data_IF_195011387773
#
_entry.id   IF_195011387773
#
_cell.length_a   1.000
_cell.length_b   1.000
_cell.length_c   1.000
_cell.angle_alpha   90.00
_cell.angle_beta   90.00
_cell.angle_gamma   90.00
#
_symmetry.space_group_name_H-M   'P 1'
#
loop_
_entity.id
_entity.type
_entity.pdbx_description
1 polymer ?
#
# COMPACT_ATOMS: atom_id res chain seq x y z
N UNK A 1 -21.65 -16.27 -6.82
CA UNK A 1 -20.46 -17.23 -7.10
C UNK A 1 -20.09 -16.85 -5.89
N UNK A 2 -19.31 -17.78 -4.79
CA UNK A 2 -18.82 -17.84 -3.92
C UNK A 2 -17.55 -18.26 -3.98
N UNK A 3 -17.08 -17.16 -3.92
CA UNK A 3 -15.42 -16.44 -3.82
C UNK A 3 -14.71 -17.52 -2.75
N UNK A 4 -14.43 -18.65 -3.37
CA UNK A 4 -13.64 -19.78 -2.14
C UNK A 4 -12.07 -18.97 -2.46
N UNK A 5 -12.12 -18.43 -0.84
CA UNK A 5 -10.97 -17.71 -0.77
C UNK A 5 -9.84 -18.13 -1.00
N UNK A 6 -8.90 -18.15 -2.03
CA UNK A 6 -8.03 -18.78 -2.85
C UNK A 6 -6.51 -18.37 -1.48
N UNK A 7 -5.97 -19.12 -1.18
CA UNK A 7 -4.65 -19.33 -0.08
C UNK A 7 -4.14 -18.18 -1.01
N UNK A 8 -3.45 -17.23 -0.66
CA UNK A 8 -2.67 -16.45 -1.39
C UNK A 8 -1.38 -17.43 -1.19
N UNK A 9 -0.64 -17.58 -0.03
CA UNK A 9 0.38 -17.65 0.51
C UNK A 9 1.56 -18.52 -0.34
N UNK A 10 1.01 -19.45 -0.97
CA UNK A 10 1.48 -20.75 -1.83
C UNK A 10 2.29 -20.04 -3.07
N UNK A 11 1.34 -18.43 -3.36
CA UNK A 11 1.71 -17.83 -4.67
C UNK A 11 2.54 -16.48 -4.03
N UNK A 12 3.34 -16.55 -3.11
CA UNK A 12 4.48 -15.57 -2.36
C UNK A 12 6.20 -16.20 -1.90
N UNK A 13 6.65 -15.89 -3.06
CA UNK A 13 7.91 -17.05 -2.88
C UNK A 13 8.66 -16.21 -1.61
N UNK A 14 8.77 -16.94 -0.70
CA UNK A 14 10.06 -16.35 -0.06
C UNK A 14 11.24 -16.51 -0.09
N UNK A 15 12.18 -15.80 0.14
CA UNK A 15 14.25 -15.43 -0.28
C UNK A 15 14.69 -15.46 0.62
N UNK A 16 15.21 -16.36 1.77
CA UNK A 16 16.03 -15.89 2.86
C UNK A 16 17.20 -15.32 2.62
N UNK A 17 17.65 -14.16 4.18
CA UNK A 17 18.66 -14.14 4.13
C UNK A 17 19.06 -12.60 2.94
N UNK A 18 17.62 -12.29 2.52
CA UNK A 18 17.52 -10.82 1.48
C UNK A 18 16.48 -9.29 2.11
N UNK A 19 17.65 -8.21 2.04
CA UNK A 19 18.15 -8.03 1.88
C UNK A 19 20.03 -8.15 2.81
N UNK A 20 19.91 -8.56 3.73
CA UNK A 20 20.75 -8.71 4.72
C UNK A 20 20.45 -10.38 5.51
N UNK A 21 21.38 -11.05 5.64
CA UNK A 21 21.34 -12.14 7.03
C UNK A 21 20.53 -11.70 7.99
N UNK A 22 19.66 -12.86 7.92
CA UNK A 22 18.50 -13.21 8.84
C UNK A 22 17.04 -12.72 8.38
N UNK A 23 16.96 -11.95 7.37
CA UNK A 23 15.48 -11.33 6.69
C UNK A 23 15.02 -12.86 6.01
N UNK A 24 13.59 -12.92 5.90
CA UNK A 24 13.13 -13.32 5.24
C UNK A 24 12.63 -12.95 4.43
N UNK A 25 12.41 -12.20 2.91
CA UNK A 25 12.02 -11.58 1.93
C UNK A 25 11.08 -12.27 1.47
N UNK A 26 9.64 -11.69 1.42
CA UNK A 26 8.45 -11.90 1.15
C UNK A 26 8.32 -11.62 -0.45
N UNK A 27 8.73 -11.91 -1.29
CA UNK A 27 8.46 -11.55 -2.87
C UNK A 27 7.40 -11.89 -3.48
N UNK A 28 6.34 -10.54 -3.56
CA UNK A 28 5.12 -10.60 -4.20
C UNK A 28 5.20 -10.62 -5.81
N UNK A 29 6.04 -10.59 -6.43
CA UNK A 29 5.83 -10.46 -7.58
C UNK A 29 5.72 -12.12 -8.72
N UNK A 30 6.01 -13.05 -7.51
CA UNK A 30 5.53 -14.48 -8.55
C UNK A 30 3.52 -13.98 -7.94
N UNK A 31 3.29 -14.02 -6.71
CA UNK A 31 1.50 -13.16 -6.81
C UNK A 31 1.56 -12.48 -7.79
N UNK A 32 1.73 -12.03 -8.19
CA UNK A 32 1.36 -10.67 -9.12
C UNK A 32 1.58 -11.37 -10.67
N UNK A 33 2.47 -11.93 -10.93
CA UNK A 33 2.52 -12.83 -12.06
C UNK A 33 1.15 -14.11 -12.09
N UNK A 34 0.92 -14.23 -11.19
CA UNK A 34 -0.15 -15.81 -11.04
C UNK A 34 -1.61 -14.76 -11.34
N UNK A 35 -2.33 -15.00 -12.48
CA UNK A 35 -3.40 -14.28 -12.93
C UNK A 35 -4.94 -14.38 -11.81
N UNK A 36 -5.05 -16.14 -11.24
CA UNK A 36 -6.18 -15.91 -10.16
C UNK A 36 -5.91 -15.59 -9.03
N UNK A 37 -4.36 -15.50 -8.32
CA UNK A 37 -3.96 -15.08 -7.16
C UNK A 37 -4.16 -13.67 -7.02
N UNK A 38 -4.05 -12.64 -7.75
CA UNK A 38 -3.55 -11.80 -8.11
C UNK A 38 -4.99 -11.11 -8.31
N UNK A 39 -5.50 -11.40 -9.01
CA UNK A 39 -7.22 -11.30 -9.12
C UNK A 39 -8.35 -11.22 -8.14
N UNK A 40 -8.00 -12.59 -7.18
CA UNK A 40 -8.30 -13.02 -5.83
C UNK A 40 -8.47 -12.09 -4.67
N UNK A 41 -6.55 -11.96 -4.68
CA UNK A 41 -6.24 -10.84 -3.61
C UNK A 41 -6.99 -9.34 -4.00
N UNK A 42 -6.99 -8.55 -5.30
CA UNK A 42 -7.67 -7.57 -5.48
C UNK A 42 -9.41 -7.40 -5.06
N UNK A 43 -9.58 -8.92 -5.49
CA UNK A 43 -11.46 -9.20 -5.23
C UNK A 43 -11.38 -9.03 -3.60
N UNK A 44 -10.74 -9.74 -2.75
CA UNK A 44 -11.01 -9.89 -1.51
C UNK A 44 -10.96 -8.59 -0.64
N UNK A 45 -9.88 -7.82 -1.54
CA UNK A 45 -9.28 -6.10 -1.02
C UNK A 45 -11.05 -5.00 -0.91
N UNK A 46 -11.04 -5.13 -2.28
CA UNK A 46 -12.61 -4.37 -2.87
C UNK A 46 -13.08 -5.08 -2.15
N UNK A 47 -13.78 -6.22 -1.86
CA UNK A 47 -15.04 -6.91 -1.09
C UNK A 47 -15.24 -6.36 0.58
N UNK A 48 -13.76 -6.25 1.00
CA UNK A 48 -13.68 -5.69 2.58
C UNK A 48 -14.08 -4.12 2.52
N UNK A 49 -13.74 -3.09 1.07
CA UNK A 49 -13.65 -1.89 1.66
C UNK A 49 -15.05 -1.49 0.57
N UNK A 50 -15.68 -2.06 0.08
CA UNK A 50 -17.14 -1.70 -0.67
C UNK A 50 -18.10 -1.14 -0.18
N UNK A 51 -18.42 -1.52 1.34
CA UNK A 51 -19.23 -0.77 2.42
C UNK A 51 -18.22 0.50 2.95
N UNK A 52 -17.30 0.70 2.79
CA UNK A 52 -16.32 1.50 4.00
C UNK A 52 -16.21 2.94 3.44
N UNK A 53 -16.87 3.16 2.46
CA UNK A 53 -16.89 4.77 1.81
C UNK A 53 -15.42 5.56 1.57
N UNK A 54 -14.97 4.70 0.39
CA UNK A 54 -13.57 4.93 0.13
C UNK A 54 -13.86 5.65 -1.11
N UNK A 55 -12.59 7.44 -0.80
CA UNK A 55 -12.85 8.04 -1.64
C UNK A 55 -11.76 8.31 -3.20
N UNK A 56 -10.17 7.72 -2.36
CA UNK A 56 -9.34 7.87 -3.20
C UNK A 56 -8.34 6.44 -2.09
N UNK A 57 -7.50 5.62 -3.58
CA UNK A 57 -6.87 5.00 -2.78
C UNK A 57 -4.66 5.85 -3.24
N UNK A 58 -4.78 5.87 -1.83
CA UNK A 58 -2.94 6.32 -1.67
C UNK A 58 -2.20 4.96 -1.94
N UNK A 59 -1.05 5.27 -3.09
CA UNK A 59 -0.31 4.41 -2.81
C UNK A 59 1.58 4.61 -2.44
N UNK A 60 2.28 3.59 -1.94
CA UNK A 60 3.54 4.05 -1.85
C UNK A 60 4.55 3.71 -2.79
N UNK A 61 5.18 3.97 -3.52
CA UNK A 61 6.18 3.69 -4.15
C UNK A 61 6.90 2.15 -4.17
N UNK A 62 7.15 1.37 -4.80
CA UNK A 62 6.98 1.31 -6.40
C UNK A 62 6.00 0.04 -6.12
N UNK A 63 5.93 -0.50 -5.08
CA UNK A 63 5.26 -1.83 -4.81
C UNK A 63 3.79 -1.58 -4.81
N UNK A 64 3.82 -0.57 -3.93
CA UNK A 64 2.06 -0.22 -3.18
C UNK A 64 1.37 -0.06 -4.06
N UNK A 65 1.93 0.60 -5.45
CA UNK A 65 1.30 0.92 -6.89
C UNK A 65 0.81 0.05 -7.36
N UNK A 66 1.12 -1.08 -7.57
CA UNK A 66 0.88 -2.06 -8.27
C UNK A 66 -0.41 -2.88 -7.57
N UNK A 67 -1.03 -2.84 -5.97
CA UNK A 67 -1.89 -3.19 -5.53
C UNK A 67 -3.15 -2.07 -5.20
N UNK A 68 -2.40 -1.08 -5.12
CA UNK A 68 -3.07 0.41 -4.99
C UNK A 68 -3.97 0.86 -6.50
N UNK A 69 -2.92 0.77 -7.27
CA UNK A 69 -4.28 0.98 -8.32
C UNK A 69 -4.83 0.61 -9.32
N UNK A 70 -4.78 -0.91 -8.61
CA UNK A 70 -6.24 -2.09 -9.30
C UNK A 70 -6.87 -1.79 -8.76
N UNK A 71 -6.58 -1.63 -7.53
CA UNK A 71 -7.78 -1.55 -6.71
C UNK A 71 -8.49 -0.12 -6.61
N UNK A 72 -7.59 0.80 -6.66
CA UNK A 72 -8.50 2.26 -7.16
C UNK A 72 -9.21 1.93 -8.46
N UNK A 73 -8.95 0.88 -9.11
CA UNK A 73 -9.30 0.56 -10.65
C UNK A 73 -10.69 -0.22 -10.54
N UNK A 74 -10.81 -1.05 -8.87
CA UNK A 74 -11.79 -2.44 -9.22
C UNK A 74 -12.69 -1.69 -7.83
N UNK A 75 -12.79 -0.63 -7.44
CA UNK A 75 -13.58 0.13 -6.76
C UNK A 75 -14.27 1.41 -7.09
N UNK A 76 -13.44 2.03 -8.54
CA UNK A 76 -14.15 3.04 -9.25
C UNK A 76 -13.34 4.37 -8.51
N UNK A 77 -12.64 4.30 -7.61
CA UNK A 77 -11.79 5.85 -7.37
C UNK A 77 -10.41 6.14 -8.05
N UNK A 78 -10.59 7.23 -7.34
CA UNK A 78 -8.92 7.93 -7.49
C UNK A 78 -7.85 7.09 -7.19
N UNK A 79 -6.73 7.67 -7.90
CA UNK A 79 -5.27 6.43 -6.96
C UNK A 79 -4.69 7.97 -7.26
N UNK A 80 -3.51 8.26 -5.88
CA UNK A 80 -2.54 9.01 -5.18
C UNK A 80 -1.39 8.34 -5.45
N UNK A 81 -0.75 8.90 -6.10
CA UNK A 81 1.39 8.28 -5.38
C UNK A 81 1.98 8.90 -4.95
N UNK A 82 2.17 8.49 -3.73
CA UNK A 82 3.01 9.03 -3.30
C UNK A 82 4.36 8.31 -3.17
N UNK A 83 5.72 9.23 -3.63
CA UNK A 83 7.02 8.94 -4.23
C UNK A 83 7.85 9.37 -3.52
N UNK A 84 8.91 9.01 -3.42
CA UNK A 84 10.31 9.45 -2.78
C UNK A 84 10.44 11.00 -3.55
N UNK A 85 11.29 11.92 -2.65
CA UNK A 85 11.62 12.81 -3.31
C UNK A 85 12.24 13.24 -4.86
N UNK A 86 11.51 14.30 -5.72
CA UNK A 86 11.95 14.33 -7.06
C UNK A 86 11.29 13.78 -7.81
N UNK A 87 10.55 12.71 -7.53
CA UNK A 87 9.35 12.38 -8.51
C UNK A 87 8.21 12.61 -9.15
N UNK A 88 7.65 13.49 -8.40
CA UNK A 88 6.57 14.38 -8.53
C UNK A 88 6.85 15.50 -9.65
N UNK A 89 6.14 15.64 -10.30
CA UNK A 89 6.36 16.70 -11.07
C UNK A 89 5.53 18.23 -10.73
N UNK A 90 4.59 17.98 -10.49
CA UNK A 90 4.38 19.28 -9.33
C UNK A 90 4.39 19.95 -8.02
N UNK A 91 3.39 20.60 -7.83
CA UNK A 91 3.99 21.21 -6.17
C UNK A 91 3.62 20.04 -5.20
N UNK A 92 4.41 19.78 -4.48
CA UNK A 92 4.54 18.85 -3.47
C UNK A 92 4.69 19.20 -1.87
N UNK A 93 4.33 18.64 -0.99
CA UNK A 93 4.21 18.85 0.38
C UNK A 93 5.13 17.30 0.80
N UNK A 94 6.32 17.53 1.71
CA UNK A 94 7.14 15.99 2.14
C UNK A 94 7.40 15.69 3.39
N UNK A 95 7.43 14.62 3.92
CA UNK A 95 7.29 13.88 5.07
C UNK A 95 8.87 13.21 5.34
N UNK A 96 9.78 13.48 6.18
CA UNK A 96 11.00 12.65 6.50
C UNK A 96 10.39 11.51 7.32
N UNK A 97 11.15 10.35 7.19
CA UNK A 97 11.43 9.28 8.04
C UNK A 97 12.51 8.73 8.19
N UNK A 98 13.03 8.11 9.64
CA UNK A 98 13.90 7.58 9.96
C UNK A 98 14.08 5.77 9.13
N UNK A 99 14.88 5.85 8.79
CA UNK A 99 15.73 4.50 8.10
C UNK A 99 16.52 3.48 9.35
N UNK A 100 16.79 2.33 9.41
CA UNK A 100 17.93 1.92 9.90
C UNK A 100 19.12 3.11 10.08
N UNK A 101 19.92 3.18 8.92
CA UNK A 101 20.65 4.16 8.33
C UNK A 101 20.28 5.06 7.33
N UNK A 102 20.30 6.14 8.19
CA UNK A 102 19.84 7.50 7.60
C UNK A 102 17.94 8.21 7.61
N UNK A 103 18.17 9.08 6.68
CA UNK A 103 16.61 9.80 6.99
C UNK A 103 16.10 9.15 5.20
N UNK A 104 15.16 8.99 4.84
CA UNK A 104 14.23 9.00 3.60
C UNK A 104 12.86 9.78 3.56
N UNK A 105 12.94 11.04 2.55
CA UNK A 105 11.88 11.61 2.31
C UNK A 105 10.84 11.13 1.30
N UNK A 106 9.61 11.04 1.89
CA UNK A 106 8.04 10.74 0.67
C UNK A 106 7.62 12.26 0.74
N UNK A 107 7.13 12.12 -1.16
CA UNK A 107 6.65 13.23 -1.45
C UNK A 107 4.91 13.13 -1.88
N UNK A 108 3.82 14.07 -1.83
CA UNK A 108 2.41 13.75 -2.20
C UNK A 108 2.36 15.18 -2.74
N UNK A 109 1.86 15.18 -3.84
CA UNK A 109 0.92 16.85 -4.56
C UNK A 109 0.31 17.18 -3.58
N UNK A 110 0.22 18.49 -3.55
CA UNK A 110 -0.48 19.32 -2.72
C UNK A 110 -2.37 19.33 -3.08
N UNK A 111 -2.51 18.80 -4.07
CA UNK A 111 -3.70 19.27 -5.17
C UNK A 111 -4.42 17.47 -4.76
N UNK A 112 -3.60 16.56 -4.81
CA UNK A 112 -3.84 15.03 -4.76
C UNK A 112 -5.32 14.70 -3.98
N UNK A 113 -5.28 15.54 -2.94
CA UNK A 113 -6.53 15.05 -1.49
C UNK A 113 -7.22 16.63 -1.73
N UNK A 114 -8.58 16.65 -1.73
CA UNK A 114 -9.06 18.04 -1.03
C UNK A 114 -9.63 17.61 0.23
N UNK A 115 -10.56 18.09 1.22
CA UNK A 115 -10.77 18.37 2.00
C UNK A 115 -12.27 16.90 2.49
N UNK A 116 -12.22 16.55 3.53
CA UNK A 116 -13.20 15.35 3.69
C UNK A 116 -13.02 14.12 2.63
N UNK A 117 -12.63 14.30 2.03
CA UNK A 117 -12.22 12.62 1.46
C UNK A 117 -11.78 11.81 2.32
N UNK A 118 -11.89 10.53 2.03
CA UNK A 118 -11.69 9.09 2.63
C UNK A 118 -10.58 8.49 2.14
N UNK A 119 -9.65 8.26 2.36
CA UNK A 119 -8.12 7.86 1.91
C UNK A 119 -7.93 6.45 2.51
N UNK A 120 -7.80 5.49 1.63
CA UNK A 120 -7.35 4.18 1.91
C UNK A 120 -5.66 3.98 1.32
N UNK A 121 -4.99 4.07 2.60
CA UNK A 121 -3.28 3.93 1.94
C UNK A 121 -3.35 2.81 1.71
N UNK A 122 -2.20 2.21 0.96
CA UNK A 122 -2.05 0.92 0.40
C UNK A 122 -0.62 0.69 0.10
N UNK A 123 0.05 -0.34 0.73
CA UNK A 123 1.33 -0.75 0.56
C UNK A 123 1.58 -2.10 0.42
N UNK A 124 2.27 -2.82 0.00
CA UNK A 124 2.57 -4.37 -0.09
C UNK A 124 2.88 -4.96 0.75
N UNK A 125 3.87 -4.25 1.70
CA UNK A 125 4.60 -4.85 2.84
C UNK A 125 4.99 -4.26 3.43
N UNK A 126 4.93 -4.25 5.21
CA UNK A 126 5.67 -3.11 6.67
C UNK A 126 6.33 -4.08 6.69
N UNK A 127 7.40 -3.45 6.66
CA UNK A 127 8.34 -4.12 7.71
C UNK A 127 8.86 -3.33 9.04
N UNK A 128 9.22 -2.12 9.41
CA UNK A 128 9.10 -1.38 10.45
C UNK A 128 7.83 -0.37 11.03
N UNK A 129 7.32 0.15 9.46
CA UNK A 129 5.99 1.16 9.48
C UNK A 129 6.05 2.29 9.29
N UNK A 130 7.88 2.69 9.00
CA UNK A 130 8.34 4.03 9.00
C UNK A 130 7.30 5.03 7.92
N UNK A 131 7.90 4.35 6.81
CA UNK A 131 7.64 4.52 5.68
C UNK A 131 5.74 4.90 5.59
N UNK A 132 4.76 3.83 6.34
CA UNK A 132 3.97 3.88 6.00
C UNK A 132 3.00 5.60 7.30
N UNK A 133 4.07 5.46 8.45
CA UNK A 133 4.03 6.84 9.29
C UNK A 133 4.06 7.91 8.44
N UNK A 134 4.83 8.12 7.75
CA UNK A 134 5.41 9.33 7.12
C UNK A 134 4.08 9.80 6.06
N UNK A 135 3.73 8.63 5.20
CA UNK A 135 2.74 8.16 4.31
C UNK A 135 1.28 9.19 4.76
N UNK A 136 1.08 8.38 6.45
CA UNK A 136 -0.31 9.39 7.11
C UNK A 136 0.33 10.36 7.51
N UNK A 137 1.33 10.80 7.98
CA UNK A 137 1.47 12.62 8.30
C UNK A 137 1.44 13.04 7.06
N UNK A 138 2.37 12.53 5.46
CA UNK A 138 1.35 13.64 4.42
C UNK A 138 0.16 14.23 4.10
N UNK A 139 -0.53 12.35 4.44
CA UNK A 139 -2.11 12.81 4.15
C UNK A 139 -2.49 13.74 4.89
N UNK A 140 -2.33 13.68 6.49
CA UNK A 140 -3.20 14.62 7.59
C UNK A 140 -2.55 16.10 6.76
N UNK A 141 -1.86 16.10 6.76
CA UNK A 141 -1.19 17.44 6.39
C UNK A 141 -1.69 18.37 5.42
N UNK A 142 -2.38 17.26 4.29
CA UNK A 142 -3.06 17.89 3.42
C UNK A 142 -5.02 18.34 3.72
N UNK A 143 -5.00 18.19 5.20
CA UNK A 143 -5.68 18.23 5.96
C UNK A 143 -6.88 17.12 6.21
N UNK A 144 -7.38 17.46 7.51
CA UNK A 144 -8.21 16.42 7.98
C UNK A 144 -9.23 15.51 7.83
N UNK A 145 -8.77 14.55 7.37
CA UNK A 145 -10.15 13.23 7.74
C UNK A 145 -9.54 11.97 7.72
N UNK A 146 -10.78 11.35 8.34
CA UNK A 146 -10.19 9.98 8.73
C UNK A 146 -9.35 8.98 7.70
N UNK A 147 -8.45 8.60 8.10
CA UNK A 147 -7.43 7.43 7.47
C UNK A 147 -8.00 6.18 7.82
N UNK A 148 -7.83 5.51 6.92
CA UNK A 148 -8.13 3.38 7.13
C UNK A 148 -7.18 3.64 6.69
N UNK A 149 -6.36 2.89 7.36
CA UNK A 149 -4.91 2.37 6.33
C UNK A 149 -4.85 0.70 5.95
N UNK A 150 -4.56 0.68 4.90
CA UNK A 150 -5.31 -0.89 4.84
C UNK A 150 -3.32 -1.17 4.17
N UNK A 151 -3.11 -2.70 4.85
CA UNK A 151 -1.68 -3.10 4.74
C UNK A 151 -1.69 -4.42 3.98
N UNK A 152 -1.37 -4.67 2.71
CA UNK A 152 -1.82 -5.72 2.03
C UNK A 152 -1.36 -6.97 2.22
N UNK A 153 -0.31 -6.96 2.65
CA UNK A 153 0.32 -8.23 2.53
C UNK A 153 1.30 -8.47 4.41
N UNK A 154 0.94 -8.09 4.85
CA UNK A 154 1.66 -8.92 6.54
C UNK A 154 1.10 -8.83 7.61
N UNK A 155 1.08 -9.51 8.30
CA UNK A 155 1.28 -9.66 10.12
C UNK A 155 -0.55 -9.87 10.51
N UNK A 156 -1.09 -9.49 10.27
CA UNK A 156 -2.56 -8.92 10.86
C UNK A 156 -3.64 -9.22 9.96
N UNK A 157 -3.66 -8.89 8.69
CA UNK A 157 -5.19 -8.92 7.98
C UNK A 157 -5.23 -10.31 7.42
N UNK A 158 -4.16 -11.19 7.32
CA UNK A 158 -4.28 -12.97 7.02
C UNK A 158 -3.58 -13.71 7.92
N UNK A 159 -3.31 -14.57 8.62
CA UNK A 159 -2.66 -15.61 9.52
C UNK A 159 -0.89 -16.30 9.33
N UNK A 160 -0.54 -14.69 8.59
CA UNK A 160 0.53 -15.28 7.78
C UNK A 160 1.93 -14.84 8.35
N UNK A 161 1.53 -14.99 9.69
CA UNK A 161 3.19 -14.57 10.38
C UNK A 161 3.36 -15.57 11.24
N UNK A 162 3.61 -16.56 11.37
CA UNK A 162 4.54 -17.06 12.31
C UNK A 162 5.03 -16.70 13.25
#
# INVERSE_FOLDING_TARGET
FLLTMIDIKPFIRTIPNHPKQGIMFRDITTLLKHPLAFGATIDALAERYTNQHVDKIAGIEARGFMIGATLAYKLGVGFVPIRKIGKLPAQTISQDYALEYGTDTLEIHTDAIVNGERILLVDDLIATGGTAEAAVKLIEQLKEMLLHVHLSLTCQTWAACD
#
